data_IF_425581437256
#
_entry.id   IF_425581437256
#
_cell.length_a   1.000
_cell.length_b   1.000
_cell.length_c   1.000
_cell.angle_alpha   90.00
_cell.angle_beta   90.00
_cell.angle_gamma   90.00
#
_symmetry.space_group_name_H-M   'P 1'
#
loop_
_entity.id
_entity.type
_entity.pdbx_description
1 polymer ?
#
# COMPACT_ATOMS: atom_id res chain seq x y z
N UNK A 1 11.13 27.74 -13.16
CA UNK A 1 9.45 27.32 -12.75
C UNK A 1 9.25 27.07 -11.81
N UNK A 2 8.17 27.10 -10.76
CA UNK A 2 7.42 26.16 -9.71
C UNK A 2 6.14 26.11 -10.27
N UNK A 3 6.09 24.57 -9.68
CA UNK A 3 4.39 24.11 -10.13
C UNK A 3 4.19 23.54 -8.37
N UNK A 4 3.38 23.84 -8.11
CA UNK A 4 2.32 23.80 -7.11
C UNK A 4 0.89 22.56 -7.09
N UNK A 5 1.07 21.69 -5.75
CA UNK A 5 0.06 20.94 -6.20
C UNK A 5 -0.68 21.12 -5.18
N UNK A 6 -2.26 21.23 -4.60
CA UNK A 6 -2.96 21.15 -3.68
C UNK A 6 -3.73 19.85 -4.22
N UNK A 7 -3.27 18.85 -3.52
CA UNK A 7 -3.43 17.63 -2.85
C UNK A 7 -4.72 17.20 -1.38
N UNK A 8 -5.45 16.85 -1.12
CA UNK A 8 -6.07 15.77 -0.28
C UNK A 8 -5.71 15.03 0.61
N UNK A 9 -5.64 15.45 1.88
CA UNK A 9 -4.31 14.63 2.84
C UNK A 9 -4.54 13.04 2.50
N UNK A 10 -5.49 12.43 2.80
CA UNK A 10 -6.02 11.36 2.57
C UNK A 10 -5.17 10.56 0.86
N UNK A 11 -4.69 10.99 0.08
CA UNK A 11 -4.72 11.04 -0.71
C UNK A 11 -3.02 11.36 -1.27
N UNK A 12 -2.40 12.13 -0.03
CA UNK A 12 -1.13 13.06 -0.46
C UNK A 12 -0.09 11.72 -0.84
N UNK A 13 -0.27 10.87 0.63
CA UNK A 13 0.83 9.56 0.31
C UNK A 13 0.70 8.93 -0.97
N UNK A 14 -0.12 8.45 -2.01
CA UNK A 14 -0.73 8.43 -3.17
C UNK A 14 0.04 8.51 -4.15
N UNK A 15 0.13 10.32 -4.41
CA UNK A 15 0.37 11.26 -4.74
C UNK A 15 2.09 10.83 -5.23
N UNK A 16 2.93 11.08 -3.78
CA UNK A 16 4.09 10.90 -3.14
C UNK A 16 4.72 9.69 -4.16
N UNK A 17 3.81 8.94 -4.35
CA UNK A 17 4.76 6.99 -4.64
C UNK A 17 4.58 7.46 -6.18
N UNK A 18 3.52 7.89 -6.83
CA UNK A 18 3.44 8.53 -8.63
C UNK A 18 4.66 8.67 -8.93
N UNK A 19 5.13 9.86 -7.64
CA UNK A 19 5.74 10.86 -8.51
C UNK A 19 7.42 10.29 -8.33
N UNK A 20 7.15 9.44 -7.29
CA UNK A 20 8.78 8.71 -6.79
C UNK A 20 9.35 7.61 -8.20
N UNK A 21 7.76 6.95 -8.75
CA UNK A 21 8.25 6.33 -9.91
C UNK A 21 8.18 7.24 -11.52
N UNK A 22 8.54 8.47 -11.45
CA UNK A 22 8.95 9.40 -12.66
C UNK A 22 10.54 9.37 -12.65
N UNK A 23 11.41 9.24 -13.43
CA UNK A 23 12.55 9.11 -14.01
C UNK A 23 13.25 10.48 -13.82
N UNK A 24 12.43 11.87 -13.64
CA UNK A 24 13.22 13.32 -13.86
C UNK A 24 12.71 13.66 -12.41
N UNK A 25 12.21 13.05 -11.52
CA UNK A 25 11.32 13.80 -10.49
C UNK A 25 12.69 13.43 -9.11
N UNK A 26 13.07 14.31 -8.53
CA UNK A 26 13.79 14.15 -7.17
C UNK A 26 12.84 14.73 -5.97
N UNK A 27 12.45 13.78 -5.28
CA UNK A 27 11.25 14.29 -4.16
C UNK A 27 12.20 14.95 -3.08
N UNK A 28 12.48 16.17 -2.37
CA UNK A 28 13.79 16.55 -1.70
C UNK A 28 12.62 16.59 0.02
N UNK A 29 13.06 15.65 0.50
CA UNK A 29 12.22 15.26 1.64
C UNK A 29 11.69 14.09 2.47
N UNK A 30 11.65 13.89 3.56
CA UNK A 30 11.01 12.60 4.31
C UNK A 30 10.06 13.06 4.11
N UNK A 31 8.99 12.29 3.20
CA UNK A 31 7.32 12.07 3.34
C UNK A 31 6.97 11.63 4.86
N UNK A 32 6.51 12.03 5.23
CA UNK A 32 5.78 11.65 6.77
C UNK A 32 4.65 10.19 6.43
N UNK A 33 5.78 8.76 7.16
CA UNK A 33 4.88 7.62 6.85
C UNK A 33 3.85 7.88 7.85
N UNK A 34 3.12 8.26 7.62
CA UNK A 34 1.78 8.33 8.08
C UNK A 34 0.99 6.97 7.78
N UNK A 35 0.61 6.11 8.85
CA UNK A 35 -0.17 4.59 8.61
C UNK A 35 -1.13 4.67 7.83
N UNK A 36 -1.06 4.48 6.69
CA UNK A 36 -2.07 4.29 5.68
C UNK A 36 -3.10 3.38 5.79
N UNK A 37 -4.16 3.60 6.58
CA UNK A 37 -5.49 2.95 6.31
C UNK A 37 -5.55 2.60 5.33
N UNK A 38 -5.38 1.40 4.78
CA UNK A 38 -5.33 0.65 3.69
C UNK A 38 -6.95 0.20 3.34
N UNK A 39 -7.52 -0.26 4.96
CA UNK A 39 -8.60 -1.34 4.98
C UNK A 39 -9.31 -1.31 3.82
N UNK A 40 -9.65 -0.12 3.27
CA UNK A 40 -10.40 0.68 2.46
C UNK A 40 -10.16 0.04 0.81
N UNK A 41 -9.09 0.11 0.35
CA UNK A 41 -8.00 -0.14 -0.59
C UNK A 41 -8.62 -2.00 -0.33
N UNK A 42 -7.85 -2.91 0.45
CA UNK A 42 -8.33 -4.09 1.06
C UNK A 42 -9.59 -4.74 0.35
N UNK A 43 -10.86 -4.16 0.58
CA UNK A 43 -12.23 -3.91 0.81
C UNK A 43 -12.63 -3.71 -0.16
N UNK A 44 -12.10 -2.90 -1.50
CA UNK A 44 -12.69 -2.46 -2.39
C UNK A 44 -13.57 -3.60 -3.78
N UNK A 45 -12.57 -4.72 -3.74
CA UNK A 45 -12.84 -5.48 -4.27
C UNK A 45 -13.35 -6.78 -3.40
N UNK A 46 -14.68 -7.20 -4.07
CA UNK A 46 -15.27 -8.56 -3.79
C UNK A 46 -14.58 -9.98 -3.06
N UNK A 47 -13.54 -9.89 -4.81
CA UNK A 47 -13.38 -11.48 -4.78
C UNK A 47 -11.46 -11.30 -3.86
N UNK A 48 -10.93 -9.99 -3.80
CA UNK A 48 -10.21 -9.75 -2.53
C UNK A 48 -10.39 -10.06 -1.51
N UNK A 49 -11.47 -8.92 -0.80
CA UNK A 49 -12.28 -9.63 0.64
C UNK A 49 -12.67 -10.74 0.96
N UNK A 50 -13.04 -11.82 0.28
CA UNK A 50 -13.41 -13.00 0.21
C UNK A 50 -11.94 -13.62 0.43
N UNK A 51 -11.33 -13.39 -0.36
CA UNK A 51 -9.75 -14.51 0.03
C UNK A 51 -8.88 -13.91 1.17
N UNK A 52 -9.27 -12.72 1.45
CA UNK A 52 -8.40 -12.09 3.00
C UNK A 52 -9.34 -12.50 4.08
N UNK A 53 -10.97 -12.82 4.27
CA UNK A 53 -11.74 -13.35 5.09
C UNK A 53 -10.92 -14.96 5.00
N UNK A 54 -11.02 -15.62 4.33
CA UNK A 54 -10.70 -16.78 4.30
C UNK A 54 -9.00 -17.52 4.92
N UNK A 55 -8.24 -16.35 4.53
CA UNK A 55 -6.86 -16.52 5.36
C UNK A 55 -6.94 -16.22 6.28
N UNK A 56 -7.51 -15.39 7.02
CA UNK A 56 -7.43 -14.91 8.50
C UNK A 56 -8.23 -15.83 9.21
N UNK A 57 -9.10 -16.69 8.34
CA UNK A 57 -10.00 -18.05 9.13
C UNK A 57 -8.83 -19.04 9.32
N UNK A 58 -8.27 -19.37 8.29
CA UNK A 58 -7.62 -19.88 8.53
C UNK A 58 -6.13 -20.02 9.64
N UNK A 59 -6.05 -18.46 9.53
CA UNK A 59 -5.10 -18.42 10.66
C UNK A 59 -5.18 -18.79 11.91
N UNK A 60 -6.76 -18.50 12.03
CA UNK A 60 -7.19 -18.35 13.28
C UNK A 60 -7.00 -19.35 13.89
N UNK A 61 -7.44 -20.77 12.82
CA UNK A 61 -7.36 -22.31 13.04
C UNK A 61 -5.96 -22.72 12.90
N UNK A 62 -5.38 -22.21 12.90
CA UNK A 62 -3.56 -22.10 12.75
C UNK A 62 -3.32 -23.06 11.80
N UNK A 63 -4.32 -23.09 10.60
CA UNK A 63 -3.54 -23.84 9.09
C UNK A 63 -3.05 -22.57 8.43
N UNK A 64 -1.54 -22.69 8.94
CA UNK A 64 -0.54 -22.08 8.47
C UNK A 64 0.51 -23.49 7.37
N UNK A 65 1.10 -22.51 6.47
CA UNK A 65 1.98 -23.13 5.49
C UNK A 65 3.21 -22.31 5.53
N UNK A 66 4.37 -23.28 5.50
CA UNK A 66 5.52 -22.26 5.81
C UNK A 66 6.62 -22.42 4.20
N UNK A 67 6.73 -21.21 3.77
CA UNK A 67 7.41 -21.26 2.42
C UNK A 67 9.05 -20.52 2.83
N UNK A 68 10.05 -21.25 2.23
CA UNK A 68 11.01 -20.76 1.93
C UNK A 68 11.18 -20.17 1.33
N UNK A 69 11.95 -18.65 1.12
CA UNK A 69 11.98 -17.54 0.01
C UNK A 69 13.01 -18.17 -1.01
N UNK A 70 13.21 -18.76 -2.05
CA UNK A 70 14.40 -18.92 -2.88
C UNK A 70 15.83 -17.63 -2.55
N UNK A 71 16.47 -18.36 -2.34
CA UNK A 71 17.94 -17.77 -2.09
C UNK A 71 18.44 -17.31 -3.70
N UNK A 72 18.68 -15.91 -3.49
CA UNK A 72 18.37 -14.57 -4.98
C UNK A 72 19.82 -15.20 -5.34
#
# INVERSE_FOLDING_TARGET
>A
MKITFEVPENRAGFILELLRGLPYVTLRGKAAELPADDTAHLLASPANAARLRAAMERDRLGQRETHEFPAQ
#
